data_IF_513624341677
#
_entry.id   IF_513624341677
#
_cell.length_a   1.000
_cell.length_b   1.000
_cell.length_c   1.000
_cell.angle_alpha   90.00
_cell.angle_beta   90.00
_cell.angle_gamma   90.00
#
_symmetry.space_group_name_H-M   'P 1'
#
loop_
_entity.id
_entity.type
_entity.pdbx_description
1 polymer ?
#
# COMPACT_ATOMS: atom_id res chain seq x y z
N UNK A 1 -0.80 22.43 4.53
CA UNK A 1 0.21 22.55 5.84
C UNK A 1 1.11 21.21 5.53
N UNK A 2 2.52 21.01 4.65
CA UNK A 2 3.10 19.80 4.53
C UNK A 2 3.21 19.15 5.94
N UNK A 3 2.38 18.53 6.27
CA UNK A 3 2.99 17.47 7.71
C UNK A 3 4.37 16.80 7.21
N UNK A 4 5.60 17.39 7.90
CA UNK A 4 6.66 16.31 7.28
C UNK A 4 7.20 14.83 7.98
N UNK A 5 5.95 14.74 7.25
CA UNK A 5 6.51 13.31 7.29
C UNK A 5 7.34 12.31 6.41
N UNK A 6 8.17 11.24 7.18
CA UNK A 6 9.46 11.04 6.86
C UNK A 6 9.25 9.57 6.07
N UNK A 7 10.00 8.82 5.22
CA UNK A 7 9.57 7.80 4.86
C UNK A 7 11.02 6.97 5.21
N UNK A 8 10.64 5.95 6.03
CA UNK A 8 11.56 5.29 6.96
C UNK A 8 12.42 4.86 5.62
N UNK A 9 13.96 4.05 5.92
CA UNK A 9 14.63 3.84 4.61
C UNK A 9 14.64 1.99 4.67
N UNK A 10 13.87 1.86 5.71
CA UNK A 10 13.34 0.53 5.40
C UNK A 10 12.32 0.48 4.34
N UNK A 11 11.56 1.11 4.43
CA UNK A 11 10.34 0.99 3.36
C UNK A 11 10.85 1.00 2.00
N UNK A 12 11.84 1.83 2.29
CA UNK A 12 12.57 2.16 0.33
C UNK A 12 12.95 0.28 0.34
N UNK A 13 13.76 -0.22 0.97
CA UNK A 13 14.06 -1.15 1.30
C UNK A 13 13.51 -2.38 1.36
N UNK A 14 12.27 -2.43 1.78
CA UNK A 14 11.20 -3.32 1.49
C UNK A 14 10.77 -3.09 -0.23
N UNK A 15 10.40 -2.33 -0.06
CA UNK A 15 9.74 -1.98 -1.65
C UNK A 15 10.72 -2.38 -3.05
N UNK A 16 11.94 -2.33 -2.58
CA UNK A 16 12.79 -2.57 -3.97
C UNK A 16 12.71 -4.71 -3.39
N UNK A 17 12.81 -5.01 -2.60
CA UNK A 17 12.77 -6.32 -2.35
C UNK A 17 11.57 -6.74 -2.94
N UNK A 18 10.90 -6.21 -2.89
CA UNK A 18 9.46 -6.57 -3.63
C UNK A 18 9.20 -6.67 -4.89
N UNK A 19 9.77 -4.99 -5.72
CA UNK A 19 10.15 -5.02 -7.30
C UNK A 19 11.50 -5.86 -7.79
N UNK A 20 12.76 -5.68 -7.23
CA UNK A 20 13.60 -6.36 -8.29
C UNK A 20 13.93 -7.48 -7.88
N UNK A 21 14.01 -8.01 -6.60
CA UNK A 21 14.33 -9.34 -5.66
C UNK A 21 13.29 -10.03 -5.66
N UNK A 22 12.11 -9.64 -6.12
CA UNK A 22 10.35 -10.32 -5.69
C UNK A 22 10.32 -11.08 -4.46
N UNK A 23 11.44 -10.88 -3.48
CA UNK A 23 11.10 -11.73 -2.78
C UNK A 23 9.63 -11.60 -1.64
N UNK A 24 8.94 -10.59 -1.59
CA UNK A 24 7.50 -9.99 -1.18
C UNK A 24 6.68 -10.20 -2.16
N UNK A 25 5.76 -10.86 -1.66
CA UNK A 25 4.44 -10.43 -2.63
C UNK A 25 3.74 -8.91 -2.20
N UNK A 26 3.44 -8.78 -0.91
CA UNK A 26 2.90 -7.75 -0.19
C UNK A 26 3.79 -7.02 1.11
N UNK A 27 3.77 -5.12 0.29
CA UNK A 27 3.95 -5.10 1.85
C UNK A 27 3.32 -3.80 2.24
N UNK A 28 3.08 -3.61 3.97
CA UNK A 28 2.10 -2.39 4.68
C UNK A 28 2.72 -2.03 5.24
N UNK A 29 2.36 -0.26 5.22
CA UNK A 29 3.31 0.64 5.88
C UNK A 29 2.47 1.66 6.34
N UNK A 30 2.81 2.20 7.38
CA UNK A 30 1.46 2.99 7.94
C UNK A 30 2.46 4.11 8.86
N UNK A 31 1.35 5.12 9.36
CA UNK A 31 2.62 6.06 9.52
C UNK A 31 2.32 6.07 11.19
N UNK A 32 3.56 6.02 12.37
CA UNK A 32 3.61 6.14 13.15
C UNK A 32 4.01 7.43 13.77
N UNK A 33 3.68 8.16 14.16
CA UNK A 33 3.72 10.01 14.79
C UNK A 33 4.10 10.72 13.55
N UNK A 34 5.38 10.59 13.03
CA UNK A 34 5.38 11.39 11.78
C UNK A 34 6.49 10.65 11.01
N UNK A 35 6.88 9.37 10.88
CA UNK A 35 7.40 8.62 9.97
C UNK A 35 6.41 7.57 9.45
N UNK A 36 7.12 7.12 7.86
CA UNK A 36 5.93 5.79 7.37
C UNK A 36 7.18 5.24 8.37
N UNK A 37 5.98 3.71 8.62
CA UNK A 37 7.73 2.51 8.75
C UNK A 37 6.63 1.35 8.07
N UNK A 38 7.23 0.35 7.59
CA UNK A 38 6.94 -1.34 7.58
C UNK A 38 6.08 -1.32 8.39
N UNK A 39 4.75 -2.40 8.36
CA UNK A 39 4.09 -2.68 9.64
C UNK A 39 3.75 -3.96 9.15
N UNK A 40 4.12 -4.79 8.04
CA UNK A 40 4.27 -5.67 7.44
C UNK A 40 4.10 -6.17 6.42
N UNK A 41 4.90 -7.50 6.00
CA UNK A 41 5.54 -7.71 4.56
C UNK A 41 5.74 -9.95 4.59
N UNK A 42 5.16 -9.89 3.36
CA UNK A 42 4.49 -11.37 3.18
C UNK A 42 5.49 -11.50 1.85
N UNK A 43 6.42 -12.74 2.36
CA UNK A 43 6.37 -13.40 1.13
C UNK A 43 5.86 -14.19 -0.22
N UNK A 44 4.91 -14.69 0.75
CA UNK A 44 4.01 -16.03 0.49
C UNK A 44 1.88 -15.18 0.24
N UNK A 45 2.41 -13.90 0.94
CA UNK A 45 0.71 -13.67 1.17
C UNK A 45 0.09 -13.16 0.01
N UNK A 46 -1.47 -13.30 0.47
CA UNK A 46 -2.12 -13.70 -0.63
C UNK A 46 -2.96 -12.26 -0.39
N UNK A 47 -3.84 -12.09 -1.35
CA UNK A 47 -4.95 -11.15 -1.35
C UNK A 47 -5.23 -10.35 0.00
N UNK A 48 -6.22 -11.85 0.17
CA UNK A 48 -6.96 -12.06 1.58
C UNK A 48 -6.58 -11.56 2.78
N UNK A 49 -5.24 -11.72 3.02
CA UNK A 49 -4.21 -11.66 3.74
C UNK A 49 -4.09 -10.41 3.86
N UNK A 50 -3.61 -9.54 2.50
CA UNK A 50 -3.39 -8.24 2.85
C UNK A 50 -4.99 -7.41 3.32
N UNK A 51 -5.99 -7.71 2.81
CA UNK A 51 -7.06 -7.32 3.04
C UNK A 51 -7.61 -7.27 4.41
N UNK A 52 -7.41 -8.42 5.11
CA UNK A 52 -7.88 -8.90 6.53
C UNK A 52 -7.11 -7.96 7.09
N UNK A 53 -4.81 -7.93 6.88
CA UNK A 53 -4.70 -6.86 7.58
C UNK A 53 -5.00 -5.16 7.81
N UNK A 54 -5.43 -4.92 6.59
CA UNK A 54 -6.02 -3.60 6.26
C UNK A 54 -7.06 -3.23 6.72
N UNK A 55 -8.06 -4.34 6.93
CA UNK A 55 -9.49 -4.05 7.87
C UNK A 55 -9.24 -4.13 9.77
N UNK A 56 -8.48 -5.35 9.92
CA UNK A 56 -8.04 -5.24 11.38
C UNK A 56 -7.57 -4.00 11.90
N UNK A 57 -6.16 -3.62 11.67
CA UNK A 57 -5.62 -2.75 12.16
C UNK A 57 -5.36 -1.55 11.54
N UNK A 58 -6.49 -0.97 10.58
CA UNK A 58 -6.89 0.31 10.22
C UNK A 58 -5.91 0.90 8.88
N UNK A 59 -5.89 2.30 9.03
CA UNK A 59 -5.48 3.10 7.75
C UNK A 59 -4.26 2.63 7.32
N UNK A 60 -3.56 2.33 6.15
CA UNK A 60 -2.30 2.08 5.86
C UNK A 60 -2.42 2.22 4.13
N UNK A 61 -0.65 2.12 3.77
CA UNK A 61 -0.30 2.27 2.37
C UNK A 61 -0.01 0.73 1.76
N UNK A 62 -0.80 0.02 1.26
CA UNK A 62 0.25 -1.32 0.53
C UNK A 62 0.49 -1.03 -0.63
N UNK A 63 1.69 -1.90 -0.96
CA UNK A 63 2.24 -2.30 -2.46
C UNK A 63 1.99 -3.66 -2.55
N UNK A 64 1.51 -4.71 -3.73
CA UNK A 64 1.29 -5.67 -4.33
C UNK A 64 1.28 -6.23 -5.35
N UNK A 65 2.23 -6.79 -5.55
CA UNK A 65 2.91 -7.40 -6.81
C UNK A 65 2.11 -8.77 -6.80
N UNK A 66 1.72 -8.64 -8.05
CA UNK A 66 0.31 -9.83 -8.71
C UNK A 66 1.37 -10.84 -9.22
N UNK A 67 2.61 -10.80 -9.41
CA UNK A 67 3.42 -11.65 -9.94
C UNK A 67 3.52 -11.94 -11.45
N UNK A 68 4.18 -13.24 -11.94
CA UNK A 68 4.45 -13.51 -12.96
C UNK A 68 2.83 -13.71 -13.98
N UNK A 69 2.01 -14.24 -13.23
CA UNK A 69 0.74 -14.63 -13.91
C UNK A 69 0.08 -12.68 -14.72
N UNK A 70 0.68 -12.31 -14.03
CA UNK A 70 0.42 -11.16 -14.62
C UNK A 70 1.41 -9.99 -14.82
N UNK A 71 2.46 -10.52 -15.19
CA UNK A 71 3.48 -9.46 -15.57
C UNK A 71 4.44 -8.88 -14.80
N UNK A 72 4.60 -9.03 -13.78
CA UNK A 72 4.99 -8.27 -12.16
C UNK A 72 3.80 -7.14 -12.52
N UNK A 73 2.84 -7.13 -12.67
CA UNK A 73 2.02 -5.64 -12.39
C UNK A 73 1.75 -5.39 -10.86
N UNK A 74 2.57 -3.81 -10.28
CA UNK A 74 2.28 -3.61 -9.16
C UNK A 74 1.47 -2.68 -8.98
N UNK A 75 0.54 -2.71 -7.98
CA UNK A 75 -0.41 -2.11 -7.67
C UNK A 75 -0.05 -1.51 -6.61
N UNK A 76 -0.47 0.52 -6.40
CA UNK A 76 -0.77 0.59 -5.33
C UNK A 76 -1.72 1.32 -4.45
N UNK A 77 -2.35 0.56 -3.11
CA UNK A 77 -3.11 0.73 -2.22
C UNK A 77 -3.18 1.43 -1.46
N UNK A 78 -3.78 2.70 -1.46
CA UNK A 78 -4.15 3.60 -0.22
C UNK A 78 -5.10 3.25 0.45
N UNK A 79 -5.44 2.87 1.79
CA UNK A 79 -6.44 2.21 2.24
C UNK A 79 -6.31 3.13 3.69
N UNK A 80 -7.46 4.36 3.98
CA UNK A 80 -8.09 4.81 4.46
C UNK A 80 -10.04 4.96 4.82
N UNK A 81 -10.14 3.70 5.55
CA UNK A 81 -11.59 3.66 5.79
C UNK A 81 -12.31 4.83 6.64
N UNK A 82 -13.75 4.54 5.82
CA UNK A 82 -14.37 5.74 6.42
C UNK A 82 -14.70 5.84 7.81
N UNK A 83 -14.53 5.38 8.76
CA UNK A 83 -14.33 5.11 9.94
C UNK A 83 -12.71 5.77 10.79
N UNK A 84 -12.17 6.34 9.78
CA UNK A 84 -10.84 6.88 10.81
C UNK A 84 -11.39 8.15 10.56
N UNK A 85 -10.40 9.08 11.54
CA UNK A 85 -10.81 9.74 12.15
C UNK A 85 -10.59 11.22 10.92
N UNK A 86 -10.98 12.57 10.70
CA UNK A 86 -10.57 13.50 10.09
C UNK A 86 -9.02 13.41 9.55
N UNK A 87 -8.70 13.51 11.01
CA UNK A 87 -6.98 13.63 11.01
C UNK A 87 -6.18 13.12 10.56
N UNK A 88 -6.46 11.42 10.82
CA UNK A 88 -6.05 10.40 10.00
C UNK A 88 -6.10 11.11 8.52
N UNK A 89 -7.32 10.62 8.06
CA UNK A 89 -7.73 11.02 6.60
C UNK A 89 -7.04 12.08 5.66
N UNK A 90 -6.80 12.95 6.81
CA UNK A 90 -6.08 14.33 6.23
C UNK A 90 -4.76 13.70 6.20
N UNK A 91 -4.26 13.25 6.86
CA UNK A 91 -2.59 12.93 7.15
C UNK A 91 -2.26 12.12 5.97
N UNK A 92 -2.88 10.68 5.75
CA UNK A 92 -2.88 9.80 4.68
C UNK A 92 -3.00 10.47 3.47
N UNK A 93 -3.82 11.17 3.08
CA UNK A 93 -3.81 11.77 2.33
C UNK A 93 -3.17 13.04 1.58
N UNK A 94 -2.32 13.46 2.72
CA UNK A 94 -1.42 15.21 2.42
C UNK A 94 0.10 13.85 1.89
N UNK A 95 0.51 12.85 2.44
CA UNK A 95 1.49 12.24 2.27
C UNK A 95 1.43 10.83 1.19
N UNK A 96 0.60 10.63 0.80
CA UNK A 96 0.29 9.16 0.10
C UNK A 96 1.47 9.57 -1.62
N UNK A 97 1.69 11.32 -1.97
CA UNK A 97 2.48 10.91 -2.87
C UNK A 97 4.03 11.07 -2.48
N UNK A 98 4.44 11.20 -0.89
CA UNK A 98 5.66 10.95 -0.26
C UNK A 98 6.16 9.63 -0.49
N UNK A 99 5.16 8.67 0.12
CA UNK A 99 5.34 7.27 -0.19
C UNK A 99 5.50 6.68 -1.57
N UNK A 100 4.57 7.39 -2.32
CA UNK A 100 5.05 7.05 -3.79
C UNK A 100 6.28 7.27 -4.33
N UNK A 101 7.19 6.54 -4.22
CA UNK A 101 8.70 6.67 -4.67
C UNK A 101 8.58 7.08 -6.26
N UNK A 102 7.46 6.54 -7.34
CA UNK A 102 7.86 7.36 -8.65
C UNK A 102 6.49 6.65 -9.01
N UNK A 103 5.59 7.44 -9.82
CA UNK A 103 4.36 7.04 -10.61
C UNK A 103 4.62 5.84 -11.46
N UNK A 104 5.48 5.72 -12.30
CA UNK A 104 5.90 4.62 -13.37
C UNK A 104 6.40 3.34 -13.02
N UNK A 105 6.60 2.93 -11.04
CA UNK A 105 7.19 1.98 -11.02
C UNK A 105 5.86 1.32 -10.79
N UNK A 106 4.38 1.75 -10.79
CA UNK A 106 3.07 1.16 -10.57
C UNK A 106 2.34 1.23 -11.92
N UNK A 107 2.20 0.29 -11.75
CA UNK A 107 0.42 -0.37 -12.77
C UNK A 107 -0.54 0.77 -11.99
N UNK A 108 -1.07 0.17 -11.22
CA UNK A 108 -2.57 0.66 -10.75
C UNK A 108 -2.14 0.99 -9.01
N UNK A 109 -3.02 2.35 -9.42
CA UNK A 109 -2.87 3.24 -7.90
C UNK A 109 -4.50 3.30 -7.66
N UNK A 110 -5.07 2.32 -6.65
CA UNK A 110 -6.17 2.21 -5.87
C UNK A 110 -6.02 3.24 -4.51
N UNK A 111 -7.01 4.29 -4.21
CA UNK A 111 -7.61 4.45 -2.63
C UNK A 111 -8.92 3.99 -2.68
N UNK A 112 -8.89 3.47 -1.43
CA UNK A 112 -9.88 2.84 -0.49
C UNK A 112 -10.21 3.03 0.45
N UNK A 113 -11.72 2.80 0.83
CA UNK A 113 -12.59 3.89 1.95
C UNK A 113 -13.45 2.71 2.37
N UNK A 114 -13.72 1.65 1.59
CA UNK A 114 -14.44 0.30 2.26
C UNK A 114 -14.19 -0.65 1.54
N UNK A 115 -14.50 -2.13 1.94
CA UNK A 115 -13.83 -3.48 1.32
C UNK A 115 -14.17 -3.39 0.04
N UNK A 116 -14.87 -3.33 -0.11
CA UNK A 116 -15.67 -3.32 -1.61
C UNK A 116 -14.22 -2.54 -2.65
N UNK A 117 -13.68 -1.54 -2.39
CA UNK A 117 -12.78 -0.71 -3.17
C UNK A 117 -11.15 -1.96 -3.29
N UNK A 118 -11.25 -2.64 -1.99
CA UNK A 118 -9.77 -3.94 -2.30
C UNK A 118 -10.72 -5.06 -2.80
N UNK A 119 -11.86 -5.14 -3.59
CA UNK A 119 -12.09 -6.60 -4.34
C UNK A 119 -11.15 -6.89 -5.04
N UNK A 120 -10.36 -7.60 -4.92
CA UNK A 120 -9.62 -8.40 -6.11
C UNK A 120 -10.11 -8.71 -6.89
N UNK A 121 -11.29 -9.21 -7.78
CA UNK A 121 -11.37 -9.06 -8.58
C UNK A 121 -11.97 -7.52 -9.71
N UNK A 122 -12.29 -6.58 -8.92
CA UNK A 122 -12.69 -5.19 -9.41
C UNK A 122 -10.73 -4.52 -9.87
N UNK A 123 -10.11 -5.16 -8.88
CA UNK A 123 -8.44 -4.73 -9.13
C UNK A 123 -8.17 -5.16 -10.68
N UNK A 124 -8.12 -6.34 -10.39
CA UNK A 124 -7.70 -7.83 -11.47
C UNK A 124 -7.90 -7.36 -13.10
N UNK A 125 -9.25 -6.16 -12.81
CA UNK A 125 -10.18 -5.69 -14.36
C UNK A 125 -9.58 -4.33 -14.43
N UNK A 126 -8.61 -3.60 -13.52
CA UNK A 126 -8.30 -2.55 -13.85
C UNK A 126 -6.63 -2.65 -14.42
N UNK A 127 -6.37 -3.86 -14.25
CA UNK A 127 -4.93 -4.38 -14.89
C UNK A 127 -4.80 -4.96 -16.56
N UNK A 128 -6.29 -4.95 -16.87
CA UNK A 128 -6.29 -6.11 -18.20
C UNK A 128 -6.01 -5.06 -19.23
#
# INVERSE_FOLDING_TARGET
>A
MASSITVSPDCSTAYTQLKDDKKYAFNIYRIVGKEIVTDESSEDGQWEDLQENLHKKGPAFAVYDFGESYGHKIAFISWTPDDATARTKMIYGSVRDTVRPSPDNFSLHINAYDAGDIDKGGVLRLLD
#
